data_IF_749632099007
#
_entry.id   IF_749632099007
#
_cell.length_a   1.000
_cell.length_b   1.000
_cell.length_c   1.000
_cell.angle_alpha   90.00
_cell.angle_beta   90.00
_cell.angle_gamma   90.00
#
_symmetry.space_group_name_H-M   'P 1'
#
loop_
_entity.id
_entity.type
_entity.pdbx_description
1 polymer ?
#
# COMPACT_ATOMS: atom_id res chain seq x y z
N UNK A 1 -1.99 5.63 -10.29
CA UNK A 1 -2.17 6.22 -10.72
C UNK A 1 -2.97 7.44 -9.56
N UNK A 2 -3.46 8.55 -9.13
CA UNK A 2 -4.59 8.52 -8.44
C UNK A 2 -6.07 9.98 -9.03
N UNK A 3 -6.82 9.63 -8.57
CA UNK A 3 -7.71 9.79 -8.92
C UNK A 3 -8.76 10.13 -7.65
N UNK A 4 -9.72 11.61 -8.01
CA UNK A 4 -10.36 11.86 -6.80
C UNK A 4 -11.98 11.78 -7.66
N UNK A 5 -13.07 11.38 -6.59
CA UNK A 5 -14.46 11.65 -7.48
C UNK A 5 -14.89 12.54 -6.38
N UNK A 6 -15.51 13.58 -6.84
CA UNK A 6 -16.42 14.89 -6.54
C UNK A 6 -17.60 14.23 -6.30
N UNK A 7 -18.17 13.35 -5.43
CA UNK A 7 -19.80 13.22 -5.07
C UNK A 7 -20.78 13.90 -5.61
N UNK A 8 -20.95 15.25 -5.22
CA UNK A 8 -21.97 16.05 -5.57
C UNK A 8 -22.16 16.19 -6.67
N UNK A 9 -21.42 16.57 -7.13
CA UNK A 9 -20.73 16.33 -8.83
C UNK A 9 -21.14 15.41 -9.74
N UNK A 10 -21.04 14.34 -9.04
CA UNK A 10 -20.79 12.88 -10.06
C UNK A 10 -19.57 12.83 -10.65
N UNK A 11 -18.61 13.39 -10.89
CA UNK A 11 -17.54 13.52 -11.74
C UNK A 11 -16.36 12.88 -11.13
N UNK A 12 -15.29 12.55 -11.88
CA UNK A 12 -13.99 12.12 -11.48
C UNK A 12 -13.34 13.14 -12.52
N UNK A 13 -11.96 13.27 -11.79
CA UNK A 13 -10.96 14.16 -11.94
C UNK A 13 -9.19 13.62 -11.52
N UNK A 14 -8.93 13.40 -12.47
CA UNK A 14 -7.04 12.87 -12.30
C UNK A 14 -6.71 13.78 -11.29
N UNK A 15 -5.30 13.53 -10.51
CA UNK A 15 -4.47 14.06 -9.76
C UNK A 15 -3.55 13.89 -10.18
N UNK A 16 -3.08 15.05 -10.93
CA UNK A 16 -1.54 14.83 -11.23
C UNK A 16 -0.71 14.87 -9.58
N UNK A 17 0.24 14.46 -9.73
CA UNK A 17 0.74 14.47 -8.08
C UNK A 17 2.81 14.12 -8.91
N UNK A 18 3.57 14.67 -7.66
CA UNK A 18 5.07 14.74 -7.54
C UNK A 18 5.34 13.78 -6.41
N UNK A 19 6.69 13.56 -6.77
CA UNK A 19 7.43 12.32 -5.92
C UNK A 19 7.22 11.14 -6.84
N UNK A 20 7.71 10.23 -6.47
CA UNK A 20 8.08 8.62 -6.84
C UNK A 20 7.39 7.54 -5.81
N UNK A 21 6.34 7.35 -6.36
CA UNK A 21 5.54 5.91 -6.28
C UNK A 21 5.77 4.81 -6.92
N UNK A 22 6.19 3.28 -6.54
CA UNK A 22 6.53 2.39 -7.59
C UNK A 22 4.70 2.12 -7.45
N UNK A 23 4.14 1.93 -9.09
CA UNK A 23 2.60 1.16 -9.12
C UNK A 23 2.95 -0.36 -8.20
N UNK A 24 1.57 -0.63 -8.01
CA UNK A 24 1.22 -1.17 -7.22
C UNK A 24 -0.30 -1.75 -7.09
N UNK A 25 -1.03 -2.98 -6.53
CA UNK A 25 -2.21 -3.41 -6.09
C UNK A 25 -2.16 -3.92 -4.56
N UNK A 26 -3.34 -4.28 -4.23
CA UNK A 26 -3.68 -4.34 -2.68
C UNK A 26 -2.78 -3.88 -1.64
N UNK A 27 -2.58 -2.74 -1.83
CA UNK A 27 -2.06 -1.64 -0.64
C UNK A 27 -3.70 -1.31 0.23
N UNK A 28 -2.94 -1.09 1.63
CA UNK A 28 -3.59 -0.57 2.76
C UNK A 28 -3.85 1.55 2.40
N UNK A 29 -4.98 2.12 2.38
CA UNK A 29 -4.91 3.43 1.99
C UNK A 29 -5.81 3.52 3.19
N UNK A 30 -5.76 5.00 3.68
CA UNK A 30 -6.37 5.84 4.72
C UNK A 30 -5.94 7.22 4.77
N UNK A 31 -6.93 8.14 4.56
CA UNK A 31 -6.94 9.21 4.82
C UNK A 31 -7.23 10.26 6.39
N UNK A 32 -6.18 11.11 6.26
CA UNK A 32 -5.88 11.74 8.01
C UNK A 32 -5.71 13.36 7.55
N UNK A 33 -6.85 14.38 8.11
CA UNK A 33 -6.61 15.70 7.77
C UNK A 33 -6.37 15.89 6.09
N UNK A 34 -5.34 16.55 5.89
CA UNK A 34 -5.03 16.54 4.51
C UNK A 34 -3.46 15.75 4.01
N UNK A 35 -3.46 14.56 4.47
CA UNK A 35 -2.43 13.24 4.08
C UNK A 35 -3.56 11.82 4.02
N UNK A 36 -2.75 11.44 3.10
CA UNK A 36 -3.29 9.64 2.97
C UNK A 36 -2.42 9.48 3.17
N UNK A 37 -1.95 7.85 3.90
CA UNK A 37 -1.03 7.28 4.03
C UNK A 37 -1.66 5.76 3.06
N UNK A 38 -0.53 5.46 2.83
CA UNK A 38 -0.11 3.99 2.02
C UNK A 38 0.56 3.14 2.55
N UNK A 39 0.11 2.25 2.89
CA UNK A 39 0.63 0.98 3.13
C UNK A 39 0.92 -0.47 2.50
N UNK A 40 1.98 -0.73 1.85
CA UNK A 40 1.96 -2.17 1.19
C UNK A 40 2.29 -2.44 0.36
N UNK A 41 1.14 -3.08 -0.19
CA UNK A 41 1.12 -3.57 -1.44
C UNK A 41 1.62 -4.99 -2.17
N UNK A 42 1.37 -5.37 -3.73
CA UNK A 42 2.21 -5.87 -4.10
C UNK A 42 2.79 -5.22 -5.78
N UNK A 43 3.62 -5.61 -6.50
CA UNK A 43 4.01 -5.30 -7.44
C UNK A 43 4.33 -6.27 -8.06
N UNK A 44 4.66 -6.15 -9.77
CA UNK A 44 5.38 -7.33 -10.86
C UNK A 44 6.87 -7.18 -10.10
N UNK A 45 7.18 -8.88 -10.27
CA UNK A 45 8.98 -8.62 -10.57
C UNK A 45 9.21 -8.27 -11.64
N UNK A 46 10.39 -7.75 -11.67
CA UNK A 46 11.24 -7.82 -12.89
C UNK A 46 12.15 -8.96 -13.44
N UNK A 47 11.11 -9.69 -13.92
CA UNK A 47 11.91 -11.17 -14.29
C UNK A 47 10.87 -12.13 -15.55
N UNK A 48 11.51 -12.59 -16.25
CA UNK A 48 10.90 -13.61 -17.00
C UNK A 48 9.15 -14.48 -16.50
N UNK A 49 8.87 -14.89 -17.36
CA UNK A 49 7.78 -15.31 -17.58
C UNK A 49 7.65 -16.57 -16.31
N UNK A 50 7.20 -16.45 -14.89
CA UNK A 50 6.80 -17.66 -14.09
C UNK A 50 5.55 -18.05 -14.19
N UNK A 51 4.89 -19.24 -14.02
CA UNK A 51 3.83 -19.61 -13.39
C UNK A 51 3.10 -19.46 -12.11
N UNK A 52 4.40 -19.39 -10.96
CA UNK A 52 4.07 -19.41 -9.62
C UNK A 52 4.22 -17.92 -9.32
N UNK A 53 3.06 -17.84 -8.56
CA UNK A 53 3.07 -16.53 -7.59
C UNK A 53 4.19 -15.67 -7.29
N UNK A 54 4.93 -16.46 -6.60
CA UNK A 54 6.24 -16.32 -5.22
C UNK A 54 7.30 -15.54 -6.76
N UNK A 55 7.10 -15.88 -7.55
CA UNK A 55 8.39 -15.58 -8.72
C UNK A 55 7.36 -14.14 -9.50
N UNK A 56 6.41 -14.20 -9.55
CA UNK A 56 6.03 -12.95 -10.44
C UNK A 56 5.74 -11.38 -9.83
N UNK A 57 5.40 -11.79 -8.57
CA UNK A 57 5.16 -10.54 -7.40
C UNK A 57 6.35 -10.27 -6.13
N UNK A 58 6.65 -8.82 -6.54
CA UNK A 58 6.92 -8.06 -4.75
C UNK A 58 6.22 -8.24 -3.95
N UNK A 59 6.38 -8.11 -2.56
CA UNK A 59 5.37 -8.22 -1.69
C UNK A 59 6.04 -6.68 -1.10
N UNK A 60 5.38 -5.71 -1.03
CA UNK A 60 5.46 -4.47 -0.72
C UNK A 60 5.59 -4.27 1.03
N UNK A 61 6.60 -3.78 1.24
CA UNK A 61 6.39 -3.46 2.87
C UNK A 61 6.39 -1.77 3.42
N UNK A 62 6.54 -0.95 2.19
CA UNK A 62 6.87 0.41 2.07
C UNK A 62 5.32 1.50 2.74
N UNK A 63 5.91 1.65 3.73
CA UNK A 63 5.02 3.14 3.95
C UNK A 63 5.36 4.61 3.34
N UNK A 64 4.19 4.98 2.81
CA UNK A 64 3.81 6.21 2.09
C UNK A 64 3.26 7.07 2.13
N UNK A 65 3.62 8.33 2.18
CA UNK A 65 2.51 9.95 2.64
C UNK A 65 2.46 10.10 1.84
N UNK A 66 1.11 10.57 1.15
CA UNK A 66 0.62 11.90 -0.08
C UNK A 66 0.36 13.18 0.77
N UNK A 67 0.74 14.45 0.53
CA UNK A 67 0.54 15.24 1.16
C UNK A 67 -0.58 15.48 -0.10
N UNK A 68 -1.95 16.19 0.16
CA UNK A 68 -3.03 16.47 -0.41
C UNK A 68 -3.10 17.69 -1.15
N UNK A 69 -2.80 18.73 0.01
CA UNK A 69 -2.68 19.98 -0.69
C UNK A 69 -1.43 20.01 -1.62
N UNK A 70 -0.30 19.62 -1.49
CA UNK A 70 0.98 20.21 -2.65
C UNK A 70 0.73 18.91 -3.66
N UNK A 71 0.14 17.74 -3.72
CA UNK A 71 -0.29 16.53 -5.02
C UNK A 71 1.20 15.84 -4.67
N UNK A 72 2.16 15.89 -3.45
CA UNK A 72 3.04 15.17 -3.43
C UNK A 72 3.63 14.03 -2.67
N UNK A 73 3.87 13.05 -3.07
CA UNK A 73 4.30 11.88 -2.16
C UNK A 73 5.61 12.42 -1.44
N UNK A 74 5.65 12.01 -0.82
CA UNK A 74 6.66 12.48 0.85
C UNK A 74 7.76 11.20 0.75
N UNK A 75 9.04 11.36 1.20
CA UNK A 75 9.83 10.35 0.88
C UNK A 75 9.36 9.37 1.71
N UNK A 76 10.28 7.92 1.19
CA UNK A 76 9.75 7.00 2.27
C UNK A 76 9.77 6.90 3.28
N UNK A 77 9.06 6.08 4.43
CA UNK A 77 9.52 5.65 5.61
C UNK A 77 9.72 4.19 5.52
N UNK A 78 10.84 3.73 6.24
CA UNK A 78 11.09 2.67 6.69
C UNK A 78 10.13 1.89 7.94
N UNK A 79 9.29 1.08 7.48
CA UNK A 79 8.70 0.54 8.95
C UNK A 79 9.45 -0.68 9.02
N UNK A 80 9.17 -1.26 10.19
CA UNK A 80 9.67 -2.80 10.73
C UNK A 80 8.52 -2.70 11.88
N UNK A 81 8.30 -4.20 11.76
CA UNK A 81 9.29 -5.47 11.03
C UNK A 81 8.53 -5.36 9.50
N UNK A 82 9.46 -5.92 8.49
CA UNK A 82 9.29 -6.03 7.22
C UNK A 82 8.36 -7.21 6.77
N UNK A 83 7.84 -7.30 5.58
CA UNK A 83 7.43 -8.27 4.90
C UNK A 83 5.39 -8.66 5.11
N UNK A 84 4.50 -7.59 4.86
CA UNK A 84 2.98 -7.43 4.64
C UNK A 84 2.78 -6.83 3.44
N UNK A 85 3.02 -7.69 2.18
CA UNK A 85 2.46 -7.96 1.06
C UNK A 85 1.10 -7.39 0.90
N UNK A 86 0.29 -6.83 0.32
CA UNK A 86 -1.29 -7.27 0.43
C UNK A 86 -1.99 -7.20 1.71
N UNK A 87 -2.05 -6.25 2.00
CA UNK A 87 -2.64 -5.79 3.19
C UNK A 87 -4.20 -5.58 3.14
N UNK A 88 -4.98 -6.20 3.99
CA UNK A 88 -6.56 -6.09 4.01
C UNK A 88 -7.25 -4.89 4.31
N UNK A 89 -6.50 -4.42 5.83
CA UNK A 89 -7.17 -3.09 6.16
C UNK A 89 -6.06 -2.27 7.10
N UNK A 90 -6.41 -1.91 6.78
CA UNK A 90 -5.70 0.02 8.08
C UNK A 90 -6.75 0.76 8.64
N UNK A 91 -6.52 0.94 10.24
CA UNK A 91 -7.22 1.81 10.85
C UNK A 91 -6.48 2.44 12.30
N UNK A 92 -6.69 3.64 12.25
CA UNK A 92 -6.26 4.41 13.54
C UNK A 92 -6.73 4.09 14.60
N UNK A 93 -5.84 4.43 15.54
CA UNK A 93 -5.73 4.10 16.84
C UNK A 93 -5.72 5.65 17.35
N UNK A 94 -6.83 6.03 19.05
CA UNK A 94 -6.44 7.19 19.58
C UNK A 94 -5.05 7.66 19.76
N UNK A 95 -4.35 7.16 19.97
CA UNK A 95 -2.77 7.39 20.27
C UNK A 95 -2.00 7.94 18.85
N UNK A 96 -2.67 8.10 17.86
CA UNK A 96 -2.06 7.99 16.62
C UNK A 96 -1.71 7.57 15.78
N UNK A 97 -0.96 5.97 16.48
CA UNK A 97 -0.81 4.78 15.75
C UNK A 97 -1.96 3.93 14.68
N UNK A 98 -1.57 3.39 14.17
CA UNK A 98 -2.15 2.52 12.99
C UNK A 98 -2.13 1.23 13.39
N UNK A 99 -3.41 0.37 13.02
CA UNK A 99 -3.45 -0.85 13.05
C UNK A 99 -3.38 -1.88 11.43
N UNK A 100 -2.81 -2.43 11.26
CA UNK A 100 -2.65 -3.05 9.82
C UNK A 100 -3.35 -4.46 10.52
N UNK A 101 -4.44 -4.88 9.34
CA UNK A 101 -4.96 -6.56 9.79
C UNK A 101 -5.02 -6.96 8.36
N UNK A 102 -4.16 -8.24 8.21
CA UNK A 102 -3.75 -9.28 7.48
C UNK A 102 -3.00 -9.16 7.05
N UNK A 103 -3.07 -9.25 5.79
CA UNK A 103 -2.18 -9.50 5.14
C UNK A 103 -1.86 -10.92 4.28
N UNK A 104 -0.58 -10.60 3.50
CA UNK A 104 -0.27 -12.17 2.58
C UNK A 104 1.59 -11.87 2.53
N UNK A 105 2.06 -13.11 2.25
CA UNK A 105 3.41 -13.25 1.59
C UNK A 105 3.36 -14.10 0.93
N UNK A 106 4.13 -14.01 0.00
CA UNK A 106 4.81 -14.72 -1.21
C UNK A 106 6.38 -15.14 -1.27
N UNK A 107 6.76 -16.50 -0.99
CA UNK A 107 7.66 -17.00 -0.63
C UNK A 107 8.50 -17.59 -2.35
N UNK A 108 9.32 -17.19 -2.80
CA UNK A 108 10.20 -17.47 -4.05
C UNK A 108 9.49 -18.91 -4.32
N UNK A 109 9.20 -19.14 -5.51
CA UNK A 109 8.63 -20.59 -5.71
C UNK A 109 7.35 -20.76 -5.41
N UNK A 110 6.83 -20.00 -4.84
CA UNK A 110 5.61 -20.41 -3.96
C UNK A 110 4.41 -20.32 -5.05
N UNK A 111 3.62 -21.53 -5.51
CA UNK A 111 2.61 -21.88 -6.07
C UNK A 111 1.25 -20.28 -6.42
N UNK A 112 1.19 -20.56 -4.13
CA UNK A 112 0.26 -19.56 -3.81
C UNK A 112 0.88 -18.78 -3.12
N UNK A 113 0.27 -17.42 -2.37
CA UNK A 113 0.79 -16.80 -1.81
C UNK A 113 0.24 -17.31 -0.13
N UNK A 114 0.79 -17.05 1.12
CA UNK A 114 -0.17 -17.50 2.16
C UNK A 114 -0.56 -16.28 3.19
N UNK A 115 -1.87 -16.42 3.32
CA UNK A 115 -2.24 -15.44 3.70
C UNK A 115 -2.24 -15.15 5.18
N UNK A 116 -1.79 -13.97 6.02
CA UNK A 116 -1.42 -13.54 7.31
C UNK A 116 -2.38 -13.38 7.87
N UNK A 117 -2.88 -13.78 9.17
CA UNK A 117 -3.99 -13.43 9.81
C UNK A 117 -3.20 -12.40 11.25
N UNK A 118 -3.84 -11.68 12.10
CA UNK A 118 -3.76 -10.88 12.48
C UNK A 118 -3.29 -9.18 12.35
N UNK A 119 -3.68 -8.65 13.70
CA UNK A 119 -3.59 -7.63 13.70
C UNK A 119 -2.01 -6.75 14.27
N UNK A 120 -1.37 -5.82 13.74
CA UNK A 120 -0.05 -5.27 13.68
C UNK A 120 -0.39 -3.99 13.83
N UNK A 121 0.08 -2.85 14.40
CA UNK A 121 0.55 -1.58 15.59
C UNK A 121 1.65 -0.88 14.70
N UNK A 122 1.71 -0.21 14.15
CA UNK A 122 2.77 0.84 13.42
C UNK A 122 2.50 2.00 14.19
N UNK A 123 3.48 2.55 14.96
CA UNK A 123 3.72 4.03 15.59
C UNK A 123 4.69 4.47 15.79
#
# INVERSE_FOLDING_TARGET
DVWLLEVSRACWAQVATSGSLAPRCQHALWAHGTHVVLFGGAAHKSHPPSMRYGDILDDLDTFHVLNLQTRTWLPLAVCEPGMRGGVLAMASAPDGSMLLFGGMHSDDGAVNPTFRSGAWRVG
#
